data_IF_780568671488
#
_entry.id   IF_780568671488
#
_cell.length_a   1.000
_cell.length_b   1.000
_cell.length_c   1.000
_cell.angle_alpha   90.00
_cell.angle_beta   90.00
_cell.angle_gamma   90.00
#
_symmetry.space_group_name_H-M   'P 1'
#
loop_
_entity.id
_entity.type
_entity.pdbx_description
1 polymer ?
#
# COMPACT_ATOMS: atom_id res chain seq x y z
N UNK A 1 12.24 16.69 19.45
CA UNK A 1 13.15 18.04 18.75
C UNK A 1 12.68 18.22 17.49
N UNK A 2 11.52 19.32 17.11
CA UNK A 2 10.33 19.14 15.85
C UNK A 2 11.77 20.02 15.08
N UNK A 3 12.25 19.53 14.00
CA UNK A 3 13.22 20.31 13.15
C UNK A 3 11.86 19.99 11.54
N UNK A 4 10.94 20.67 11.83
CA UNK A 4 9.94 21.26 10.43
C UNK A 4 11.13 21.95 9.53
N UNK A 5 11.43 21.42 8.55
CA UNK A 5 12.00 22.82 7.54
C UNK A 5 11.09 23.93 7.38
N UNK A 6 11.76 25.31 8.02
CA UNK A 6 11.20 26.33 8.65
C UNK A 6 10.17 26.55 7.01
N UNK A 7 9.03 26.89 7.20
CA UNK A 7 8.57 27.02 5.98
C UNK A 7 8.82 28.22 5.02
N UNK A 8 9.46 29.03 5.82
CA UNK A 8 9.80 30.69 5.31
C UNK A 8 11.59 29.78 4.34
N UNK A 9 11.61 28.49 4.48
CA UNK A 9 13.05 28.24 3.55
C UNK A 9 11.95 27.60 2.33
N UNK A 10 11.37 27.28 1.88
CA UNK A 10 10.15 26.57 1.21
C UNK A 10 9.73 27.91 0.25
N UNK A 11 9.23 28.75 0.91
CA UNK A 11 8.93 30.19 0.04
C UNK A 11 10.23 30.87 -0.41
N UNK A 12 11.06 30.60 0.52
CA UNK A 12 12.50 31.08 -0.04
C UNK A 12 12.96 30.55 -1.43
N UNK A 13 13.00 29.11 -1.34
CA UNK A 13 13.00 28.54 -2.91
C UNK A 13 12.19 28.85 -4.07
N UNK A 14 10.75 28.80 -3.58
CA UNK A 14 10.16 29.23 -4.62
C UNK A 14 10.39 30.97 -4.90
N UNK A 15 10.60 31.77 -4.05
CA UNK A 15 11.33 32.76 -4.66
C UNK A 15 12.73 32.87 -5.21
N UNK A 16 13.85 31.86 -5.33
CA UNK A 16 14.41 32.29 -5.66
C UNK A 16 14.73 31.26 -7.12
N UNK A 17 13.89 30.57 -7.22
CA UNK A 17 13.29 29.62 -8.88
C UNK A 17 12.82 30.81 -9.50
N UNK A 18 11.88 31.37 -9.02
CA UNK A 18 10.85 32.39 -9.72
C UNK A 18 12.07 33.68 -10.07
N UNK A 19 13.06 34.02 -9.80
CA UNK A 19 14.42 34.70 -9.84
C UNK A 19 15.31 34.69 -10.53
N UNK A 20 15.53 33.09 -10.68
CA UNK A 20 16.20 32.30 -11.88
C UNK A 20 15.29 32.48 -12.89
N UNK A 21 14.24 31.68 -12.99
CA UNK A 21 13.51 32.12 -14.09
C UNK A 21 13.48 33.64 -14.52
N UNK A 22 13.15 34.68 -13.85
CA UNK A 22 13.41 35.93 -14.12
C UNK A 22 14.50 36.70 -14.94
N UNK A 23 15.86 36.11 -14.10
CA UNK A 23 17.22 36.51 -14.55
C UNK A 23 17.31 36.15 -15.79
N UNK A 24 16.83 34.98 -16.28
CA UNK A 24 17.21 34.01 -17.61
C UNK A 24 15.85 34.49 -18.93
N UNK A 25 14.90 35.48 -18.21
CA UNK A 25 14.21 35.94 -19.19
C UNK A 25 14.76 37.13 -20.00
N UNK A 26 15.98 37.59 -19.85
CA UNK A 26 16.49 38.24 -20.48
C UNK A 26 17.64 37.89 -21.44
N UNK A 27 17.34 36.59 -21.74
CA UNK A 27 18.52 35.93 -22.79
C UNK A 27 17.51 35.03 -23.23
N UNK A 28 17.36 34.45 -24.83
CA UNK A 28 16.84 33.28 -26.00
C UNK A 28 17.23 32.31 -25.21
N UNK A 29 16.52 31.77 -24.20
CA UNK A 29 17.52 30.12 -23.72
C UNK A 29 16.78 29.01 -24.76
N UNK A 30 17.46 28.06 -25.17
CA UNK A 30 17.91 27.05 -26.01
C UNK A 30 16.20 26.26 -25.78
N UNK A 31 15.22 26.05 -26.93
CA UNK A 31 13.62 25.29 -26.53
C UNK A 31 13.72 24.41 -25.85
N UNK A 32 14.83 23.53 -25.16
CA UNK A 32 14.19 22.18 -24.61
C UNK A 32 14.54 23.19 -22.78
N UNK A 33 14.85 24.38 -22.65
CA UNK A 33 14.85 24.64 -21.13
C UNK A 33 13.64 24.97 -20.82
N UNK A 34 12.49 25.26 -21.74
CA UNK A 34 10.76 25.63 -21.82
C UNK A 34 10.36 24.93 -21.35
N UNK A 35 10.87 23.65 -21.23
CA UNK A 35 10.35 22.06 -21.22
C UNK A 35 10.68 21.61 -19.86
N UNK A 36 12.22 21.60 -19.83
CA UNK A 36 12.75 21.12 -18.63
C UNK A 36 12.33 21.55 -17.31
N UNK A 37 12.64 23.29 -17.34
CA UNK A 37 12.01 23.90 -15.70
C UNK A 37 11.00 23.57 -15.13
N UNK A 38 9.67 23.91 -16.78
CA UNK A 38 8.27 23.36 -15.34
C UNK A 38 8.32 22.37 -15.19
N UNK A 39 9.06 21.33 -15.82
CA UNK A 39 8.57 19.88 -15.44
C UNK A 39 9.82 19.47 -13.82
N UNK A 40 10.79 20.42 -13.98
CA UNK A 40 11.58 19.92 -13.09
C UNK A 40 11.25 20.82 -11.52
N UNK A 41 10.66 22.59 -11.58
CA UNK A 41 9.63 22.63 -10.92
C UNK A 41 8.41 22.12 -10.44
N UNK A 42 7.60 21.13 -11.11
CA UNK A 42 6.28 20.62 -11.15
C UNK A 42 7.25 19.41 -10.20
N UNK A 43 8.39 18.80 -10.61
CA UNK A 43 8.72 17.74 -9.72
C UNK A 43 9.08 18.42 -8.34
N UNK A 44 10.10 19.22 -8.22
CA UNK A 44 10.24 19.89 -6.82
C UNK A 44 8.92 19.81 -6.04
N UNK A 45 8.03 20.72 -6.39
CA UNK A 45 6.90 21.47 -6.07
C UNK A 45 5.93 20.05 -5.45
N UNK A 46 6.26 18.96 -6.40
CA UNK A 46 5.40 17.76 -6.07
C UNK A 46 6.32 16.62 -5.14
N UNK A 47 7.31 17.19 -5.15
CA UNK A 47 8.75 16.53 -3.68
C UNK A 47 8.20 17.31 -2.70
N UNK A 48 8.26 18.59 -2.61
CA UNK A 48 8.17 19.23 -1.35
C UNK A 48 6.14 19.18 -1.01
N UNK A 49 5.06 18.81 -1.89
CA UNK A 49 4.00 18.58 -0.99
C UNK A 49 3.85 17.35 -0.68
N UNK A 50 4.73 16.16 -1.31
CA UNK A 50 4.52 15.21 -0.80
C UNK A 50 5.51 15.11 0.52
N UNK A 51 6.11 16.03 0.84
CA UNK A 51 6.84 15.81 2.41
C UNK A 51 6.45 16.73 3.33
N UNK A 52 4.94 16.75 3.09
CA UNK A 52 3.85 17.19 4.25
C UNK A 52 3.42 15.89 5.03
N UNK A 53 3.62 15.78 6.40
CA UNK A 53 2.98 14.16 7.22
C UNK A 53 1.84 14.09 7.25
N UNK A 54 1.00 15.04 7.18
CA UNK A 54 -0.40 15.14 7.28
C UNK A 54 -1.20 13.85 5.86
N UNK A 55 -0.98 14.21 5.18
CA UNK A 55 -1.29 13.54 4.13
C UNK A 55 -1.02 11.54 3.78
N UNK A 56 0.37 11.59 3.81
CA UNK A 56 1.02 10.59 4.58
C UNK A 56 -0.06 9.13 5.39
N UNK A 57 -0.27 10.02 6.41
CA UNK A 57 -0.69 9.54 7.58
C UNK A 57 -2.36 8.75 7.29
N UNK A 58 -3.24 10.31 6.78
CA UNK A 58 -4.46 10.01 6.41
C UNK A 58 -4.24 8.56 5.01
N UNK A 59 -3.43 8.89 4.52
CA UNK A 59 -3.73 7.48 3.06
C UNK A 59 -2.80 6.30 3.92
N UNK A 60 -2.36 5.96 4.79
CA UNK A 60 -2.34 4.99 5.55
C UNK A 60 -3.26 4.76 6.46
N UNK A 61 -3.48 5.27 7.11
CA UNK A 61 -4.70 4.78 8.07
C UNK A 61 -6.02 4.35 7.28
N UNK A 62 -6.44 4.82 5.96
CA UNK A 62 -7.35 4.88 5.16
C UNK A 62 -7.10 3.64 4.88
N UNK A 63 -6.04 2.80 4.13
CA UNK A 63 -5.70 1.76 3.81
C UNK A 63 -5.95 0.68 4.92
N UNK A 64 -5.50 0.86 5.66
CA UNK A 64 -5.18 0.27 7.25
C UNK A 64 -6.97 0.00 7.75
N UNK A 65 -7.44 0.75 7.61
CA UNK A 65 -8.98 0.72 8.14
C UNK A 65 -9.43 -0.01 7.18
N UNK A 66 -9.49 -0.08 5.91
CA UNK A 66 -9.89 -0.94 4.87
C UNK A 66 -9.72 -2.68 4.81
N UNK A 67 -8.25 -2.56 5.25
CA UNK A 67 -7.60 -4.13 5.31
C UNK A 67 -8.69 -4.41 6.27
N UNK A 68 -8.63 -4.00 7.44
CA UNK A 68 -9.91 -4.14 8.79
C UNK A 68 -10.93 -4.60 8.74
N UNK A 69 -11.67 -3.80 8.05
CA UNK A 69 -12.61 -3.78 7.17
C UNK A 69 -12.92 -5.26 6.78
N UNK A 70 -12.26 -5.20 5.71
CA UNK A 70 -12.09 -6.45 4.88
C UNK A 70 -11.86 -7.88 5.90
N UNK A 71 -11.13 -7.27 6.86
CA UNK A 71 -10.64 -8.51 7.74
C UNK A 71 -11.81 -9.58 8.10
N UNK A 72 -12.99 -9.01 8.16
CA UNK A 72 -14.23 -9.98 8.84
C UNK A 72 -14.89 -10.23 7.80
N UNK A 73 -14.85 -10.82 6.37
CA UNK A 73 -14.61 -11.42 5.60
C UNK A 73 -14.78 -12.94 6.27
N UNK A 74 -13.58 -13.36 6.86
CA UNK A 74 -13.38 -14.27 7.35
C UNK A 74 -14.42 -14.75 8.32
N UNK A 75 -15.04 -14.30 9.10
CA UNK A 75 -16.42 -14.46 9.82
C UNK A 75 -17.48 -14.44 8.77
N UNK A 76 -17.47 -14.38 8.15
CA UNK A 76 -18.58 -14.18 6.67
C UNK A 76 -18.64 -15.87 6.22
N UNK A 77 -17.11 -15.93 6.08
CA UNK A 77 -16.55 -17.48 5.87
C UNK A 77 -16.70 -18.30 6.67
N UNK A 78 -16.38 -18.00 7.48
CA UNK A 78 -16.57 -19.83 8.65
C UNK A 78 -18.06 -19.65 9.12
N UNK A 79 -18.62 -18.66 8.92
CA UNK A 79 -20.56 -18.78 9.12
C UNK A 79 -21.32 -19.23 7.54
N UNK A 80 -20.21 -19.10 6.74
CA UNK A 80 -20.67 -20.23 5.35
C UNK A 80 -20.49 -21.74 5.19
N UNK A 81 -19.06 -22.03 5.59
CA UNK A 81 -18.67 -23.44 5.55
C UNK A 81 -19.32 -24.00 6.96
N UNK A 82 -20.02 -23.67 8.03
CA UNK A 82 -20.50 -23.68 9.12
C UNK A 82 -21.91 -24.24 8.69
N UNK A 83 -22.38 -23.19 7.98
CA UNK A 83 -23.41 -23.56 7.27
C UNK A 83 -23.72 -25.03 6.42
N UNK A 84 -22.39 -24.93 5.32
CA UNK A 84 -22.65 -26.04 4.71
C UNK A 84 -22.64 -27.61 4.88
N UNK A 85 -21.67 -27.26 6.15
CA UNK A 85 -21.53 -28.21 7.14
C UNK A 85 -22.35 -28.48 7.61
N UNK A 86 -23.32 -28.10 8.73
CA UNK A 86 -24.53 -28.49 9.22
C UNK A 86 -25.56 -29.18 8.17
N UNK A 87 -26.26 -28.11 6.50
CA UNK A 87 -26.84 -28.12 6.13
C UNK A 87 -26.72 -29.73 5.37
N UNK A 88 -25.38 -30.02 4.76
CA UNK A 88 -25.43 -31.22 4.40
C UNK A 88 -25.30 -32.63 5.55
N UNK A 89 -24.79 -32.42 6.75
CA UNK A 89 -24.20 -33.65 7.51
C UNK A 89 -25.74 -33.71 8.20
N UNK A 90 -26.51 -33.09 8.93
CA UNK A 90 -27.35 -32.56 9.71
C UNK A 90 -29.22 -32.70 9.14
N UNK A 91 -28.46 -32.54 8.01
CA UNK A 91 -29.90 -32.20 7.28
C UNK A 91 -29.98 -32.90 5.70
N UNK A 92 -28.89 -33.71 5.47
CA UNK A 92 -28.95 -33.85 3.96
C UNK A 92 -29.11 -33.05 3.20
N UNK A 93 -29.20 -31.72 2.97
CA UNK A 93 -29.57 -31.06 2.31
C UNK A 93 -28.32 -30.22 1.68
N UNK A 94 -27.51 -31.05 0.92
CA UNK A 94 -25.75 -29.89 0.57
C UNK A 94 -26.32 -28.74 -0.87
N UNK A 95 -25.78 -27.46 -0.53
CA UNK A 95 -25.54 -26.45 -1.03
C UNK A 95 -24.98 -26.52 -2.31
N UNK A 96 -25.73 -25.54 -2.90
CA UNK A 96 -24.81 -25.65 -4.29
C UNK A 96 -24.07 -24.30 -4.89
N UNK A 97 -23.96 -23.46 -3.46
CA UNK A 97 -23.46 -22.01 -3.60
C UNK A 97 -22.47 -21.60 -2.53
N UNK A 98 -22.21 -22.59 -1.15
CA UNK A 98 -21.86 -22.02 -0.41
C UNK A 98 -20.19 -22.13 -0.32
N UNK A 99 -19.84 -23.58 -1.50
CA UNK A 99 -18.32 -23.10 -1.93
C UNK A 99 -17.96 -22.38 -2.70
N UNK A 100 -18.65 -21.85 -3.65
CA UNK A 100 -18.70 -20.20 -4.61
C UNK A 100 -18.56 -19.25 -3.26
N UNK A 101 -19.56 -19.02 -2.50
CA UNK A 101 -19.12 -18.11 -1.70
C UNK A 101 -17.84 -18.10 -1.01
N UNK A 102 -17.87 -19.35 -0.59
CA UNK A 102 -16.15 -19.64 0.43
C UNK A 102 -15.10 -19.13 -0.49
N UNK A 103 -14.70 -19.45 -1.68
CA UNK A 103 -14.08 -18.98 -2.45
C UNK A 103 -13.84 -17.90 -2.70
N UNK A 104 -14.84 -17.03 -3.09
CA UNK A 104 -14.87 -16.04 -3.74
C UNK A 104 -14.52 -14.67 -2.03
N UNK A 105 -15.03 -14.81 -0.84
CA UNK A 105 -14.69 -14.38 0.31
C UNK A 105 -13.32 -14.80 0.93
N UNK A 106 -13.08 -15.49 0.59
CA UNK A 106 -11.61 -16.16 0.90
C UNK A 106 -10.52 -15.22 -0.29
N UNK A 107 -10.79 -15.34 -1.46
CA UNK A 107 -9.89 -14.82 -2.13
C UNK A 107 -9.72 -12.99 -2.17
N UNK A 108 -11.37 -12.53 -1.89
CA UNK A 108 -11.59 -10.87 -1.25
C UNK A 108 -10.02 -10.81 -0.11
N UNK A 109 -10.60 -11.91 1.41
CA UNK A 109 -9.27 -11.58 2.58
C UNK A 109 -8.08 -11.51 2.00
N UNK A 110 -7.87 -12.80 1.45
CA UNK A 110 -6.58 -12.58 0.52
C UNK A 110 -5.57 -11.26 -0.14
N UNK A 111 -6.68 -11.11 -1.44
CA UNK A 111 -6.47 -9.93 -1.94
C UNK A 111 -6.21 -8.31 -1.28
N UNK A 112 -7.21 -7.71 -0.56
CA UNK A 112 -6.96 -7.19 0.38
C UNK A 112 -6.03 -7.02 1.66
N UNK A 113 -5.86 -8.31 1.98
CA UNK A 113 -4.62 -8.33 3.26
C UNK A 113 -3.65 -7.97 2.45
N UNK A 114 -3.49 -8.23 0.62
CA UNK A 114 -2.12 -7.89 -0.02
C UNK A 114 -2.07 -6.25 0.27
N UNK A 115 -2.89 -5.52 0.18
CA UNK A 115 -2.78 -3.66 0.97
C UNK A 115 -2.73 -3.58 1.82
N UNK A 116 -3.58 -4.23 2.81
CA UNK A 116 -3.21 -3.92 4.02
C UNK A 116 -1.94 -4.40 4.71
N UNK A 117 -1.17 -5.23 4.12
CA UNK A 117 0.44 -5.80 4.28
C UNK A 117 1.10 -4.86 3.85
N UNK A 118 0.97 -4.53 2.37
CA UNK A 118 2.42 -3.28 2.30
C UNK A 118 1.92 -2.40 2.94
N UNK A 119 0.55 -1.28 3.57
CA UNK A 119 1.02 -0.29 4.71
C UNK A 119 1.37 -0.59 5.80
N UNK A 120 1.29 -1.53 6.05
CA UNK A 120 2.39 -1.53 7.55
C UNK A 120 3.90 -2.40 7.20
N UNK A 121 4.25 -2.61 5.92
CA UNK A 121 5.62 -2.79 5.03
C UNK A 121 5.87 -4.69 5.73
N UNK A 122 4.38 -5.40 6.01
CA UNK A 122 4.74 -6.51 5.95
C UNK A 122 4.97 -7.54 4.80
N UNK A 123 5.56 -7.06 3.82
CA UNK A 123 5.75 -8.04 2.78
C UNK A 123 7.62 -8.75 3.28
N UNK A 124 7.61 -9.83 3.45
CA UNK A 124 8.47 -10.47 3.52
C UNK A 124 9.91 -9.86 2.14
N UNK A 125 10.93 -8.84 3.11
CA UNK A 125 12.16 -8.79 2.45
C UNK A 125 12.90 -9.22 1.55
N UNK A 126 13.59 -9.61 0.97
CA UNK A 126 14.91 -11.09 1.18
C UNK A 126 15.87 -9.91 2.00
N UNK A 127 16.23 -9.95 2.99
CA UNK A 127 16.71 -8.64 3.96
C UNK A 127 18.23 -8.77 4.21
N UNK A 128 19.16 -9.46 3.64
CA UNK A 128 20.57 -9.89 4.28
C UNK A 128 21.24 -8.81 3.61
N UNK A 129 21.80 -8.15 2.31
CA UNK A 129 22.64 -7.35 1.91
C UNK A 129 21.38 -5.90 2.02
N UNK A 130 20.84 -6.01 1.99
CA UNK A 130 19.66 -4.55 2.34
C UNK A 130 19.84 -4.31 3.70
N UNK A 131 20.00 -4.50 4.67
CA UNK A 131 20.52 -4.29 6.26
C UNK A 131 20.92 -3.97 6.10
N UNK A 132 22.37 -4.30 5.57
CA UNK A 132 23.84 -4.04 5.87
C UNK A 132 24.16 -2.49 4.95
N UNK A 133 23.26 -2.03 4.18
CA UNK A 133 23.25 -1.11 3.62
C UNK A 133 23.04 0.53 4.11
N UNK A 134 23.43 1.60 4.55
CA UNK A 134 22.95 2.87 4.85
C UNK A 134 21.41 3.47 4.34
N UNK A 135 20.96 3.92 5.67
CA UNK A 135 19.55 4.48 5.08
C UNK A 135 19.13 4.93 3.60
N UNK A 136 19.96 5.91 3.26
CA UNK A 136 19.76 6.56 1.65
C UNK A 136 19.93 5.38 0.67
N UNK A 137 21.15 4.89 0.97
CA UNK A 137 21.20 3.74 -0.29
C UNK A 137 20.10 2.67 -0.11
N UNK A 138 19.33 2.29 0.53
CA UNK A 138 18.21 1.68 1.05
C UNK A 138 16.94 2.53 -0.15
N UNK A 139 16.90 3.80 0.30
CA UNK A 139 16.14 4.55 -0.50
C UNK A 139 16.23 4.44 -2.11
N UNK A 140 17.32 4.58 -1.87
CA UNK A 140 17.23 4.43 -3.51
C UNK A 140 17.47 3.22 -4.38
N UNK A 141 17.60 2.11 -3.92
CA UNK A 141 17.01 0.89 -4.57
C UNK A 141 15.24 1.16 -4.55
N UNK A 142 15.00 0.93 -3.14
CA UNK A 142 13.62 0.86 -3.13
C UNK A 142 12.90 2.44 -3.64
N UNK A 143 13.37 3.53 -4.10
CA UNK A 143 12.36 4.70 -5.33
C UNK A 143 12.95 3.67 -6.75
N UNK A 144 14.02 3.23 -7.25
CA UNK A 144 13.87 2.71 -8.13
C UNK A 144 12.77 1.34 -8.69
N UNK A 145 13.04 0.27 -7.41
CA UNK A 145 12.11 -0.74 -7.73
C UNK A 145 10.82 -0.29 -7.72
N UNK A 146 10.36 1.10 -6.95
CA UNK A 146 9.11 0.99 -7.13
C UNK A 146 8.40 1.84 -8.35
N UNK A 147 9.32 2.23 -9.63
CA UNK A 147 9.23 3.48 -10.50
C UNK A 147 9.31 1.99 -11.54
N UNK A 148 10.52 1.06 -11.40
CA UNK A 148 10.81 -0.01 -12.61
C UNK A 148 9.69 -1.11 -12.83
N UNK A 149 9.51 -1.60 -11.08
CA UNK A 149 8.70 -2.41 -11.19
C UNK A 149 7.23 -2.57 -10.11
N UNK A 150 7.25 -1.56 -9.24
CA UNK A 150 6.16 -1.64 -8.47
C UNK A 150 4.67 -0.97 -9.43
N UNK A 151 4.99 0.47 -9.88
CA UNK A 151 3.99 1.31 -10.61
C UNK A 151 3.72 0.66 -12.00
N UNK A 152 4.29 0.10 -12.72
CA UNK A 152 4.50 -0.71 -13.94
C UNK A 152 3.37 -2.08 -13.80
N UNK A 153 3.83 -2.89 -12.83
CA UNK A 153 3.14 -4.29 -12.51
C UNK A 153 1.94 -3.75 -12.01
N UNK A 154 1.36 -3.16 -11.07
CA UNK A 154 0.43 -2.30 -10.38
C UNK A 154 -0.79 -1.70 -11.34
N UNK A 155 -0.56 -0.90 -12.15
CA UNK A 155 -0.83 -0.04 -13.65
C UNK A 155 -1.17 -1.76 -13.97
N UNK A 156 -0.47 -2.53 -14.90
CA UNK A 156 -0.95 -3.59 -15.80
C UNK A 156 -2.24 -4.08 -14.76
N UNK A 157 -1.71 -4.89 -13.46
CA UNK A 157 -2.83 -5.24 -12.84
C UNK A 157 -4.37 -4.37 -12.62
N UNK A 158 -4.12 -3.18 -12.43
CA UNK A 158 -5.93 -2.27 -12.64
C UNK A 158 -6.35 -2.25 -14.04
N UNK A 159 -5.17 -1.99 -14.90
CA UNK A 159 -6.21 -2.12 -16.49
C UNK A 159 -6.66 -3.61 -16.99
N UNK A 160 -5.94 -4.33 -16.34
CA UNK A 160 -6.35 -5.65 -16.93
C UNK A 160 -7.35 -6.56 -15.75
N UNK A 161 -7.44 -6.11 -14.67
CA UNK A 161 -8.06 -6.19 -13.61
C UNK A 161 -9.57 -5.40 -14.13
N UNK A 162 -10.04 -4.39 -14.75
CA UNK A 162 -10.69 -3.34 -15.27
C UNK A 162 -11.39 -4.32 -15.95
N UNK A 163 -10.72 -4.81 -17.10
CA UNK A 163 -11.21 -5.57 -18.55
C UNK A 163 -12.06 -6.55 -18.13
N UNK A 164 -11.02 -7.63 -16.68
CA UNK A 164 -11.64 -8.85 -16.63
C UNK A 164 -13.23 -8.40 -15.85
N UNK A 165 -13.25 -7.52 -15.11
CA UNK A 165 -14.08 -7.34 -13.95
C UNK A 165 -15.36 -6.61 -14.82
N UNK A 166 -14.83 -6.14 -16.02
CA UNK A 166 -15.87 -5.36 -17.06
C UNK A 166 -16.43 -6.44 -18.14
N UNK A 167 -16.01 -7.08 -18.45
CA UNK A 167 -16.18 -8.43 -19.15
C UNK A 167 -16.97 -8.99 -18.55
N UNK A 168 -16.71 -9.62 -17.31
CA UNK A 168 -17.61 -10.55 -16.34
C UNK A 168 -19.01 -9.79 -16.19
N UNK A 169 -19.16 -8.18 -15.79
CA UNK A 169 -20.31 -7.38 -15.69
C UNK A 169 -20.87 -7.67 -17.13
N UNK A 170 -20.83 -7.81 -18.13
CA UNK A 170 -20.99 -7.90 -19.29
C UNK A 170 -21.56 -8.56 -19.45
N UNK A 171 -21.65 -9.55 -19.41
CA UNK A 171 -21.97 -11.19 -19.37
C UNK A 171 -22.83 -11.87 -18.94
N UNK A 172 -22.73 -11.37 -17.68
CA UNK A 172 -23.67 -11.50 -15.74
C UNK A 172 -22.94 -13.03 -15.71
N UNK A 173 -21.87 -12.63 -15.71
CA UNK A 173 -20.86 -13.76 -15.31
C UNK A 173 -21.67 -15.14 -14.35
N UNK A 174 -21.69 -16.40 -13.71
CA UNK A 174 -21.47 -16.69 -13.37
C UNK A 174 -20.46 -17.95 -12.83
N UNK A 175 -20.28 -18.24 -11.21
CA UNK A 175 -19.20 -19.23 -10.97
C UNK A 175 -19.54 -20.18 -11.62
N UNK A 176 -18.41 -20.78 -12.69
CA UNK A 176 -18.25 -22.46 -13.25
C UNK A 176 -18.11 -23.48 -12.36
N UNK A 177 -17.70 -23.26 -10.87
CA UNK A 177 -17.10 -24.13 -10.38
C UNK A 177 -18.70 -25.06 -9.76
N UNK A 178 -20.17 -24.46 -9.58
CA UNK A 178 -21.10 -24.88 -9.10
C UNK A 178 -21.99 -25.29 -10.17
N UNK A 179 -22.73 -25.76 -10.48
CA UNK A 179 -24.05 -25.81 -11.81
C UNK A 179 -24.79 -24.44 -11.48
N UNK A 180 -25.58 -23.43 -10.34
CA UNK A 180 -25.88 -22.51 -10.24
C UNK A 180 -25.17 -22.10 -9.06
N UNK A 181 -24.16 -21.10 -9.74
CA UNK A 181 -23.42 -20.66 -9.16
C UNK A 181 -23.59 -19.18 -8.80
N UNK A 182 -22.99 -18.81 -8.37
CA UNK A 182 -23.73 -17.08 -8.25
C UNK A 182 -23.08 -16.20 -9.00
N UNK A 183 -23.17 -14.77 -8.55
CA UNK A 183 -22.39 -13.92 -9.92
C UNK A 183 -21.34 -13.60 -9.24
N UNK A 184 -20.43 -13.65 -10.20
CA UNK A 184 -18.65 -13.49 -9.96
C UNK A 184 -18.20 -11.98 -10.08
N UNK A 185 -18.92 -11.80 -11.35
CA UNK A 185 -18.21 -10.27 -11.44
C UNK A 185 -17.74 -9.34 -10.30
N UNK A 186 -18.71 -9.14 -8.87
CA UNK A 186 -18.11 -8.76 -7.55
C UNK A 186 -16.54 -9.08 -7.26
N UNK A 187 -16.77 -10.09 -7.22
CA UNK A 187 -15.33 -10.85 -6.78
C UNK A 187 -14.38 -9.90 -7.48
N UNK A 188 -14.47 -10.04 -9.15
CA UNK A 188 -13.93 -9.83 -10.18
C UNK A 188 -13.30 -8.00 -10.11
N UNK A 189 -14.48 -7.94 -9.36
CA UNK A 189 -14.06 -6.22 -9.56
C UNK A 189 -13.20 -5.71 -8.18
N UNK A 190 -13.35 -6.87 -7.50
CA UNK A 190 -12.29 -5.83 -6.15
C UNK A 190 -10.56 -6.18 -7.04
N UNK A 191 -10.25 -6.95 -7.76
CA UNK A 191 -8.86 -7.06 -8.20
C UNK A 191 -8.21 -5.85 -8.74
N UNK A 192 -8.77 -4.86 -9.60
CA UNK A 192 -8.76 -3.52 -9.59
C UNK A 192 -8.78 -2.63 -8.53
N UNK A 193 -9.62 -2.53 -7.97
CA UNK A 193 -10.05 -1.83 -6.62
C UNK A 193 -8.80 -1.86 -5.58
N UNK A 194 -8.05 -3.01 -5.07
CA UNK A 194 -7.00 -3.82 -4.57
C UNK A 194 -5.71 -3.06 -5.19
N UNK A 195 -5.72 -3.28 -6.37
CA UNK A 195 -4.08 -2.78 -7.15
C UNK A 195 -4.36 -1.30 -7.13
N UNK A 196 -5.35 -0.35 -7.21
CA UNK A 196 -5.24 1.21 -6.88
C UNK A 196 -5.29 1.57 -5.49
N UNK A 197 -5.75 0.77 -4.40
CA UNK A 197 -4.99 0.90 -2.51
C UNK A 197 -3.47 0.87 -2.49
N UNK A 198 -3.40 -0.21 -3.68
CA UNK A 198 -2.00 -0.82 -3.46
C UNK A 198 -0.77 0.16 -4.28
N UNK A 199 -1.56 1.35 -5.26
CA UNK A 199 -1.29 2.34 -5.95
C UNK A 199 -1.13 3.43 -5.21
N UNK A 200 -2.13 4.17 -4.18
CA UNK A 200 -1.81 4.64 -3.19
C UNK A 200 -0.82 4.31 -2.18
N UNK A 201 -1.15 2.99 -2.16
CA UNK A 201 0.04 3.02 -1.14
C UNK A 201 1.57 3.27 -1.34
N UNK A 202 1.60 2.69 -2.66
CA UNK A 202 3.14 2.71 -3.54
C UNK A 202 3.54 4.34 -3.63
N UNK A 203 2.41 5.48 -3.83
CA UNK A 203 2.93 6.87 -3.73
C UNK A 203 3.35 7.23 -2.26
N UNK A 204 2.82 6.81 -1.05
CA UNK A 204 3.35 7.09 0.36
C UNK A 204 4.47 6.45 0.45
N UNK A 205 5.07 4.95 -0.43
CA UNK A 205 6.23 4.41 0.62
C UNK A 205 7.16 5.24 -0.73
N UNK A 206 7.18 6.05 -1.99
CA UNK A 206 7.88 6.39 -2.29
C UNK A 206 8.16 8.04 -1.79
N UNK A 207 6.93 8.44 -1.37
CA UNK A 207 7.43 9.87 -0.24
C UNK A 207 8.39 9.20 0.87
N UNK A 208 7.94 8.30 1.96
CA UNK A 208 8.80 7.89 2.71
C UNK A 208 10.38 7.84 2.15
N UNK A 209 10.66 7.18 0.67
CA UNK A 209 11.80 6.55 0.10
C UNK A 209 12.45 8.40 0.18
N UNK A 210 11.68 9.37 -0.16
CA UNK A 210 12.32 10.61 -0.59
C UNK A 210 12.77 11.38 0.85
N UNK A 211 11.73 11.11 1.67
CA UNK A 211 11.90 11.88 2.97
C UNK A 211 13.27 11.22 4.06
N UNK A 212 13.60 10.10 3.71
CA UNK A 212 14.41 9.21 3.72
C UNK A 212 16.12 9.85 3.35
N UNK A 213 15.78 10.13 1.77
CA UNK A 213 16.61 10.92 1.04
C UNK A 213 17.08 12.20 1.53
N UNK A 214 15.94 12.77 1.97
CA UNK A 214 16.71 14.10 2.95
C UNK A 214 17.34 14.01 3.80
N UNK A 215 16.51 13.18 4.80
CA UNK A 215 16.90 13.32 6.44
C UNK A 215 17.76 12.49 6.87
N UNK A 216 17.83 11.61 5.83
CA UNK A 216 18.99 10.25 6.33
C UNK A 216 18.30 9.45 7.23
N UNK A 217 17.31 9.55 8.06
CA UNK A 217 16.37 8.50 8.34
C UNK A 217 15.14 8.04 8.13
N UNK A 218 14.93 7.01 8.41
CA UNK A 218 13.48 6.48 7.88
C UNK A 218 12.28 7.05 8.79
N UNK A 219 11.08 7.85 8.32
CA UNK A 219 9.92 7.80 8.97
C UNK A 219 9.23 7.02 9.69
N UNK A 220 9.11 7.36 10.67
CA UNK A 220 7.98 6.36 12.05
C UNK A 220 7.21 5.69 11.49
N UNK A 221 6.54 4.47 10.85
CA UNK A 221 5.58 3.73 10.91
C UNK A 221 4.15 3.56 11.48
N UNK A 222 3.12 3.41 10.96
CA UNK A 222 1.88 2.92 12.05
C UNK A 222 2.34 1.77 12.44
N UNK A 223 2.24 1.37 13.17
CA UNK A 223 2.52 -0.48 14.03
C UNK A 223 1.04 -0.69 14.89
N UNK A 224 -0.03 -1.28 14.65
CA UNK A 224 -0.90 -1.24 15.57
C UNK A 224 -0.95 -3.14 15.80
N UNK A 225 -0.15 -3.81 15.30
CA UNK A 225 -0.26 -5.48 16.36
C UNK A 225 1.73 -5.40 16.32
N UNK A 226 2.04 -4.91 17.85
CA UNK A 226 2.77 -5.97 18.16
C UNK A 226 3.52 -7.21 17.69
N UNK A 227 4.80 -7.78 17.13
CA UNK A 227 4.80 -9.25 17.30
C UNK A 227 4.96 -10.05 18.43
N UNK A 228 3.82 -10.96 18.50
CA UNK A 228 3.77 -12.11 19.39
C UNK A 228 5.35 -12.59 20.20
N UNK A 229 6.21 -12.54 19.41
CA UNK A 229 7.41 -12.56 19.63
C UNK A 229 7.97 -11.99 20.26
N UNK A 230 8.03 -10.40 20.27
CA UNK A 230 8.61 -9.65 20.79
C UNK A 230 8.39 -9.78 22.08
N UNK A 231 6.90 -9.22 22.10
CA UNK A 231 5.92 -9.29 23.66
C UNK A 231 6.72 -10.50 24.54
N UNK A 232 6.55 -12.00 23.61
CA UNK A 232 6.85 -12.60 24.88
C UNK A 232 8.41 -12.72 25.04
N UNK A 233 9.67 -11.83 24.35
CA UNK A 233 10.97 -11.59 24.40
C UNK A 233 11.02 -10.85 25.64
N UNK A 234 9.73 -9.57 25.23
CA UNK A 234 10.21 -8.22 26.27
C UNK A 234 9.80 -9.25 28.11
N UNK A 235 8.69 -9.72 28.26
CA UNK A 235 8.15 -10.70 29.42
C UNK A 235 9.48 -11.85 29.63
N UNK A 236 9.98 -12.18 28.97
CA UNK A 236 11.12 -13.40 28.94
C UNK A 236 12.31 -12.56 29.85
N UNK A 237 12.46 -11.38 29.60
CA UNK A 237 13.58 -10.29 29.33
C UNK A 237 13.12 -9.57 31.08
N UNK A 238 12.23 -9.44 30.81
CA UNK A 238 11.76 -8.58 32.44
C UNK A 238 11.31 -10.03 33.55
N UNK A 239 10.97 -11.06 33.29
CA UNK A 239 11.68 -12.00 34.20
C UNK A 239 13.01 -12.30 34.91
N UNK A 240 14.02 -12.02 33.68
CA UNK A 240 14.96 -12.72 34.20
C UNK A 240 15.65 -11.21 35.01
N UNK A 241 15.41 -9.74 34.48
CA UNK A 241 15.87 -8.90 35.38
C UNK A 241 15.38 -9.20 36.80
N UNK A 242 13.87 -9.33 36.88
CA UNK A 242 13.36 -9.73 38.00
C UNK A 242 14.56 -10.77 39.35
N UNK A 243 14.75 -12.02 38.01
CA UNK A 243 15.50 -12.95 39.06
C UNK A 243 16.76 -12.44 39.45
N UNK A 244 17.52 -12.06 38.57
CA UNK A 244 19.24 -11.08 38.75
C UNK A 244 18.96 -10.21 39.92
N UNK A 245 17.79 -9.35 39.81
CA UNK A 245 17.72 -8.09 41.02
C UNK A 245 17.56 -9.11 42.45
N UNK A 246 17.61 -9.99 42.82
CA UNK A 246 17.24 -10.99 44.10
C UNK A 246 18.40 -11.57 44.55
#
# INVERSE_FOLDING_TARGET
MNKLIPQGLLIASIFSAIGLVLAYANTQPPPFIYFAVPIGLLVLALLAFVATEGWIAGIDQFNISIGQYFSWTILLLTLAICYEVVARYAFYAPTNWAYDVSYMLYGILFMMGGAYAMARNGHVRGDFLYRAWPPRTQARLDLILYFLFFFPGILALVYSGWDFAKLAYLINERSSASPDGPIIWPFKAIVPVVGVFMMLQGIVEVARCIQCLQTGEWPPRIHDVEEMEKLILDEAEAKRLAEEGR
#
